data_IF_156059334702
#
_entry.id   IF_156059334702
#
_cell.length_a   1.000
_cell.length_b   1.000
_cell.length_c   1.000
_cell.angle_alpha   90.00
_cell.angle_beta   90.00
_cell.angle_gamma   90.00
#
_symmetry.space_group_name_H-M   'P 1'
#
loop_
_entity.id
_entity.type
_entity.pdbx_description
1 polymer ?
#
# COMPACT_ATOMS: atom_id res chain seq x y z
N UNK A 1 50.19 -18.67 9.31
CA UNK A 1 49.37 -18.41 8.26
C UNK A 1 47.84 -18.58 8.76
N UNK A 2 48.25 -17.02 9.17
CA UNK A 2 46.34 -15.95 9.15
C UNK A 2 45.32 -17.01 8.10
N UNK A 3 44.84 -17.59 8.63
CA UNK A 3 43.37 -17.68 7.80
C UNK A 3 42.04 -17.34 8.08
N UNK A 4 41.72 -15.82 7.53
CA UNK A 4 40.51 -15.15 7.53
C UNK A 4 40.06 -14.02 8.00
N UNK A 5 40.67 -12.86 8.03
CA UNK A 5 40.12 -11.70 8.50
C UNK A 5 38.60 -11.97 7.67
N UNK A 6 38.02 -10.76 8.80
CA UNK A 6 36.68 -10.21 8.19
C UNK A 6 35.04 -10.66 7.99
N UNK A 7 34.49 -10.67 9.73
CA UNK A 7 33.76 -9.37 9.36
C UNK A 7 32.73 -8.95 8.42
N UNK A 8 31.66 -8.83 8.16
CA UNK A 8 30.80 -8.70 7.52
C UNK A 8 29.78 -8.08 8.31
N UNK A 9 29.42 -7.19 9.33
CA UNK A 9 27.67 -6.76 9.76
C UNK A 9 27.20 -6.42 8.74
N UNK A 10 26.12 -6.57 8.33
CA UNK A 10 24.54 -6.11 8.37
C UNK A 10 23.48 -6.75 8.43
N UNK A 11 23.08 -7.06 9.39
CA UNK A 11 21.29 -6.79 9.65
C UNK A 11 21.22 -5.76 10.38
N UNK A 12 19.75 -4.68 10.10
CA UNK A 12 18.83 -5.45 9.96
C UNK A 12 18.52 -4.00 8.63
N UNK A 13 18.02 -3.84 7.47
CA UNK A 13 17.31 -3.45 7.06
C UNK A 13 15.72 -2.92 7.20
N UNK A 14 15.53 -2.82 8.46
CA UNK A 14 14.55 -2.86 8.63
C UNK A 14 13.98 -1.50 8.09
N UNK A 15 13.32 -1.47 6.78
CA UNK A 15 13.28 0.25 6.74
C UNK A 15 11.78 0.69 7.21
N UNK A 16 12.17 1.53 8.54
CA UNK A 16 11.32 2.61 8.75
C UNK A 16 10.84 3.16 7.54
N UNK A 17 10.33 2.64 7.13
CA UNK A 17 9.40 3.31 6.07
C UNK A 17 8.39 4.32 7.15
N UNK A 18 8.74 5.56 7.43
CA UNK A 18 7.97 7.00 7.71
C UNK A 18 6.79 6.71 7.90
N UNK A 19 6.00 6.68 9.19
CA UNK A 19 5.29 6.43 9.30
C UNK A 19 3.92 7.42 8.34
N UNK A 20 2.95 7.18 7.37
CA UNK A 20 2.21 7.56 6.85
C UNK A 20 0.95 6.90 7.47
N UNK A 21 0.09 8.19 7.74
CA UNK A 21 -1.01 8.17 8.41
C UNK A 21 -1.58 6.78 8.24
N UNK A 22 -1.45 5.78 9.27
CA UNK A 22 -1.82 4.05 8.68
C UNK A 22 -3.11 3.81 8.33
N UNK A 23 -4.06 5.15 8.38
CA UNK A 23 -5.21 5.65 7.78
C UNK A 23 -5.48 5.18 6.44
N UNK A 24 -4.60 6.56 5.68
CA UNK A 24 -4.23 6.97 4.43
C UNK A 24 -3.87 5.67 3.53
N UNK A 25 -3.17 4.48 3.90
CA UNK A 25 -2.24 3.46 3.69
C UNK A 25 -3.56 2.32 3.61
N UNK A 26 -4.24 2.43 4.44
CA UNK A 26 -4.63 1.40 4.37
C UNK A 26 -5.90 1.72 3.48
N UNK A 27 -6.33 3.20 3.48
CA UNK A 27 -7.20 3.42 2.48
C UNK A 27 -7.06 3.20 1.31
N UNK A 28 -5.79 3.59 1.10
CA UNK A 28 -5.69 3.38 -0.61
C UNK A 28 -5.16 2.00 -1.06
N UNK A 29 -4.81 0.83 0.22
CA UNK A 29 -4.50 -0.61 0.07
C UNK A 29 -5.50 -1.29 0.05
N UNK A 30 -7.14 -0.45 0.37
CA UNK A 30 -8.27 -1.11 0.50
C UNK A 30 -9.41 -0.91 -0.75
N UNK A 31 -8.99 0.14 -1.40
CA UNK A 31 -9.34 0.27 -2.48
C UNK A 31 -8.50 -0.25 -3.82
N UNK A 32 -7.49 0.18 -3.43
CA UNK A 32 -6.66 -1.06 -4.66
C UNK A 32 -6.89 -2.29 -4.70
N UNK A 33 -6.46 -3.21 -3.28
CA UNK A 33 -7.69 -4.80 -3.35
C UNK A 33 -9.29 -4.67 -4.06
N UNK A 34 -9.64 -3.95 -3.62
CA UNK A 34 -11.59 -4.12 -4.13
C UNK A 34 -11.53 -3.69 -5.46
N UNK A 35 -10.50 -2.77 -6.04
CA UNK A 35 -10.58 -2.57 -7.57
C UNK A 35 -9.55 -4.20 -7.92
N UNK A 36 -8.50 -4.31 -7.76
CA UNK A 36 -7.86 -6.02 -8.34
C UNK A 36 -9.55 -7.21 -7.92
N UNK A 37 -9.70 -6.75 -7.02
CA UNK A 37 -10.73 -8.08 -6.58
C UNK A 37 -12.01 -8.17 -7.51
N UNK A 38 -12.49 -7.02 -8.21
CA UNK A 38 -13.14 -7.03 -9.13
C UNK A 38 -12.99 -6.84 -10.45
N UNK A 39 -11.35 -7.01 -10.87
CA UNK A 39 -11.03 -6.88 -12.16
C UNK A 39 -11.07 -5.49 -12.54
N UNK A 40 -10.50 -4.41 -12.22
CA UNK A 40 -10.91 -2.71 -12.67
C UNK A 40 -11.92 -2.43 -12.78
N UNK A 41 -12.81 -2.94 -11.83
CA UNK A 41 -14.57 -2.58 -12.07
C UNK A 41 -15.02 -1.65 -11.01
N UNK A 42 -14.88 -0.24 -10.72
CA UNK A 42 -14.80 0.57 -10.29
C UNK A 42 -16.02 0.79 -9.84
N UNK A 43 -16.83 0.53 -10.29
CA UNK A 43 -18.19 0.77 -9.67
C UNK A 43 -18.65 -0.86 -8.34
N UNK A 44 -18.21 -1.75 -8.91
CA UNK A 44 -18.42 -2.97 -8.12
C UNK A 44 -17.29 -2.98 -7.07
N UNK A 45 -16.11 -2.13 -7.22
CA UNK A 45 -15.17 -2.23 -5.61
C UNK A 45 -16.05 -0.66 -4.68
N UNK A 46 -16.45 0.15 -5.46
CA UNK A 46 -17.39 1.49 -4.60
C UNK A 46 -18.35 0.46 -3.59
N UNK A 47 -19.16 -0.14 -4.70
CA UNK A 47 -20.18 -0.80 -3.95
C UNK A 47 -19.87 -1.69 -2.67
N UNK A 48 -19.05 -2.41 -3.07
CA UNK A 48 -18.10 -3.10 -1.82
C UNK A 48 -17.64 -2.32 -0.72
N UNK A 49 -16.84 -1.67 -1.24
CA UNK A 49 -16.64 -0.41 0.22
C UNK A 49 -17.33 0.36 0.59
N UNK A 50 -18.82 -0.09 0.24
CA UNK A 50 -20.11 0.81 0.69
C UNK A 50 -19.42 2.42 -0.05
N UNK A 51 -19.23 3.08 -0.54
CA UNK A 51 -18.76 3.91 -1.38
C UNK A 51 -19.75 4.14 -2.53
N UNK A 52 -20.19 5.27 -2.93
CA UNK A 52 -19.97 6.31 -4.18
C UNK A 52 -19.44 6.03 -4.96
N UNK A 53 -19.64 5.93 -6.66
CA UNK A 53 -18.75 6.04 -7.46
C UNK A 53 -17.94 7.28 -7.12
N UNK A 54 -18.77 8.28 -7.27
CA UNK A 54 -18.04 9.83 -6.81
C UNK A 54 -16.80 9.62 -5.85
N UNK A 55 -17.77 9.41 -4.48
CA UNK A 55 -16.63 9.15 -3.90
C UNK A 55 -15.26 8.30 -3.33
N UNK A 56 -15.68 7.00 -4.66
CA UNK A 56 -14.36 6.50 -5.20
C UNK A 56 -13.45 7.58 -5.36
N UNK A 57 -14.31 7.97 -6.81
CA UNK A 57 -12.70 8.75 -7.48
C UNK A 57 -12.63 9.85 -7.18
N UNK A 58 -12.97 10.64 -5.92
CA UNK A 58 -12.56 11.59 -4.62
C UNK A 58 -11.35 11.06 -3.79
N UNK A 59 -11.33 10.06 -3.69
CA UNK A 59 -9.90 9.61 -3.08
C UNK A 59 -8.84 8.77 -4.28
N UNK A 60 -9.34 8.27 -5.09
CA UNK A 60 -8.35 7.90 -5.91
C UNK A 60 -7.56 8.84 -6.58
N UNK A 61 -8.09 10.09 -6.61
CA UNK A 61 -7.58 11.30 -7.10
C UNK A 61 -6.88 11.99 -5.98
N UNK A 62 -7.25 11.81 -4.76
CA UNK A 62 -6.35 12.21 -3.67
C UNK A 62 -5.22 11.41 -3.18
N UNK A 63 -5.32 10.25 -3.77
CA UNK A 63 -4.19 8.64 -3.31
C UNK A 63 -3.15 9.10 -4.46
N UNK A 64 -3.56 9.28 -5.58
CA UNK A 64 -3.05 9.65 -6.85
C UNK A 64 -3.12 8.18 -7.12
N UNK A 65 -3.93 7.34 -7.40
CA UNK A 65 -4.24 6.06 -7.62
C UNK A 65 -4.77 5.62 -9.23
#
# INVERSE_FOLDING_TARGET
PESAAASAAAAPAATVAEHPLPLLEVEKNTIQQAIERHQGNLTKAAKELGLTRTALYRRLDKHDI
#
